data_IF_057139528636
#
_entry.id   IF_057139528636
#
_cell.length_a   1.000
_cell.length_b   1.000
_cell.length_c   1.000
_cell.angle_alpha   90.00
_cell.angle_beta   90.00
_cell.angle_gamma   90.00
#
_symmetry.space_group_name_H-M   'P 1'
#
loop_
_entity.id
_entity.type
_entity.pdbx_description
1 polymer ?
#
# COMPACT_ATOMS: atom_id res chain seq x y z
N UNK A 1 -15.17 3.94 -16.54
CA UNK A 1 -14.02 4.99 -15.86
C UNK A 1 -13.79 6.14 -15.51
N UNK A 2 -13.71 6.93 -14.59
CA UNK A 2 -13.36 8.27 -14.44
C UNK A 2 -12.35 8.77 -14.97
N UNK A 3 -12.79 9.99 -15.32
CA UNK A 3 -11.96 10.42 -16.01
C UNK A 3 -10.75 11.48 -15.13
N UNK A 4 -9.73 10.70 -15.05
CA UNK A 4 -8.41 10.71 -14.37
C UNK A 4 -8.20 12.02 -13.89
N UNK A 5 -7.84 13.03 -14.51
CA UNK A 5 -8.24 14.86 -14.66
C UNK A 5 -8.86 15.18 -13.79
N UNK A 6 -10.14 14.35 -13.06
CA UNK A 6 -11.40 14.66 -12.17
C UNK A 6 -11.08 13.90 -10.89
N UNK A 7 -9.79 12.97 -10.83
CA UNK A 7 -9.55 12.43 -9.50
C UNK A 7 -9.01 13.10 -8.58
N UNK A 8 -9.39 12.82 -7.90
CA UNK A 8 -8.98 13.82 -6.19
C UNK A 8 -8.32 12.70 -5.15
N UNK A 9 -7.21 12.94 -4.40
CA UNK A 9 -7.00 12.67 -3.18
C UNK A 9 -7.68 12.61 -1.97
N UNK A 10 -7.79 11.55 -1.07
CA UNK A 10 -9.25 11.44 0.12
C UNK A 10 -8.65 13.29 1.00
N UNK A 11 -7.19 13.57 0.90
CA UNK A 11 -6.47 14.74 1.68
C UNK A 11 -7.07 16.48 1.15
N UNK A 12 -6.85 15.72 -0.43
CA UNK A 12 -7.05 17.12 -1.31
C UNK A 12 -7.63 18.36 -0.87
N UNK A 13 -8.30 18.04 -0.35
CA UNK A 13 -9.62 19.19 0.79
C UNK A 13 -8.17 19.94 2.03
N UNK A 14 -7.71 19.51 2.30
CA UNK A 14 -6.67 19.87 3.27
C UNK A 14 -5.84 20.88 3.18
N UNK A 15 -5.38 20.87 1.26
CA UNK A 15 -4.25 21.92 0.94
C UNK A 15 -2.98 21.85 1.60
N UNK A 16 -2.58 20.11 2.01
CA UNK A 16 -1.37 20.33 2.70
C UNK A 16 -0.05 20.85 1.81
N UNK A 17 -0.15 20.91 0.39
CA UNK A 17 0.64 21.72 0.11
C UNK A 17 0.70 23.30 -0.07
N UNK A 18 0.22 23.90 0.68
CA UNK A 18 0.48 24.94 1.01
C UNK A 18 0.58 25.08 2.40
N UNK A 19 0.74 24.41 3.09
CA UNK A 19 0.88 24.20 4.77
C UNK A 19 2.06 23.67 4.76
N UNK A 20 3.10 23.25 3.67
CA UNK A 20 4.51 22.27 3.59
C UNK A 20 5.38 23.78 3.95
N UNK A 21 6.25 23.31 4.94
CA UNK A 21 7.27 24.14 5.02
C UNK A 21 8.73 23.85 4.03
N UNK A 22 9.22 25.12 3.46
CA UNK A 22 10.24 24.90 2.66
C UNK A 22 11.38 24.26 3.43
N UNK A 23 11.67 24.74 4.79
CA UNK A 23 12.55 24.08 5.76
C UNK A 23 12.44 22.61 6.21
N UNK A 24 12.33 21.42 5.57
CA UNK A 24 11.64 20.33 5.95
C UNK A 24 12.87 19.50 6.82
N UNK A 25 14.25 20.08 6.15
CA UNK A 25 15.53 19.57 7.37
C UNK A 25 15.54 19.80 8.28
N UNK A 26 15.42 20.79 9.00
CA UNK A 26 15.10 20.60 10.82
C UNK A 26 13.89 19.83 11.35
N UNK A 27 12.28 20.02 10.51
CA UNK A 27 11.45 19.01 10.81
C UNK A 27 11.25 17.77 12.21
N UNK A 28 10.75 18.12 12.92
CA UNK A 28 10.89 16.83 14.27
C UNK A 28 10.06 15.49 13.52
N UNK A 29 9.53 16.14 12.66
CA UNK A 29 8.14 15.20 12.14
C UNK A 29 7.69 16.08 11.07
N UNK A 30 7.49 15.07 9.87
CA UNK A 30 7.04 15.35 8.40
C UNK A 30 5.67 14.31 8.20
N UNK A 31 4.53 15.32 7.88
CA UNK A 31 2.90 14.41 7.35
C UNK A 31 3.39 14.51 5.89
N UNK A 32 3.08 13.51 5.26
CA UNK A 32 3.08 13.93 3.62
C UNK A 32 1.52 12.75 3.34
N UNK A 33 1.10 12.95 2.56
CA UNK A 33 0.03 12.03 1.92
C UNK A 33 0.81 11.19 0.83
N UNK A 34 0.95 9.99 0.50
CA UNK A 34 1.07 9.39 -0.88
C UNK A 34 -0.32 9.10 -1.29
N UNK A 35 -0.80 9.87 -2.46
CA UNK A 35 -1.57 9.95 -3.72
C UNK A 35 -1.66 8.82 -4.55
N UNK A 36 -3.05 8.10 -4.52
CA UNK A 36 -3.26 7.47 -5.77
C UNK A 36 -2.47 6.02 -5.41
N UNK A 37 -1.66 5.63 -4.61
CA UNK A 37 -1.19 4.33 -4.94
C UNK A 37 -2.45 3.28 -5.03
N UNK A 38 -1.63 2.26 -6.45
CA UNK A 38 -2.89 1.17 -6.29
C UNK A 38 -2.80 0.09 -4.96
N UNK A 39 -3.81 -0.72 -4.61
CA UNK A 39 -4.03 -1.24 -3.71
C UNK A 39 -4.73 -2.82 -3.64
N UNK A 40 -4.20 -3.99 -4.16
CA UNK A 40 -5.08 -4.97 -4.14
C UNK A 40 -4.89 -6.15 -3.31
N UNK A 41 -6.04 -6.35 -2.60
CA UNK A 41 -6.25 -7.51 -1.61
C UNK A 41 -6.44 -8.89 -2.38
N UNK A 42 -5.66 -9.82 -1.63
CA UNK A 42 -5.15 -10.96 -2.08
C UNK A 42 -5.97 -11.92 -0.97
N UNK A 43 -7.29 -12.40 -1.04
CA UNK A 43 -7.71 -13.61 -0.01
C UNK A 43 -8.05 -14.81 -0.51
N UNK A 44 -7.24 -16.10 -0.01
CA UNK A 44 -7.86 -17.09 0.10
C UNK A 44 -6.27 -18.27 -0.06
N UNK A 45 -6.35 -19.20 -0.47
CA UNK A 45 -4.94 -20.47 -0.44
C UNK A 45 -4.40 -19.93 -1.86
N UNK A 46 -3.37 -18.99 -1.45
CA UNK A 46 -2.90 -18.62 -2.71
C UNK A 46 -1.69 -18.99 -2.82
N UNK A 47 -0.87 -19.88 -3.84
CA UNK A 47 0.46 -20.37 -4.37
C UNK A 47 1.23 -18.82 -4.66
N UNK A 48 2.23 -18.76 -3.61
CA UNK A 48 3.15 -17.80 -3.81
C UNK A 48 4.24 -17.69 -4.96
N UNK A 49 4.48 -18.97 -5.41
CA UNK A 49 5.37 -19.07 -6.42
C UNK A 49 4.77 -18.52 -7.74
N UNK A 50 3.44 -19.12 -7.95
CA UNK A 50 2.48 -18.36 -8.73
C UNK A 50 2.34 -16.85 -8.66
N UNK A 51 1.87 -16.06 -8.05
CA UNK A 51 2.39 -14.77 -7.58
C UNK A 51 3.21 -13.86 -7.97
N UNK A 52 4.59 -14.72 -7.68
CA UNK A 52 5.85 -14.34 -7.81
C UNK A 52 6.15 -14.35 -8.92
N UNK A 53 5.84 -15.08 -9.95
CA UNK A 53 5.81 -15.09 -11.08
C UNK A 53 5.46 -13.89 -11.98
N UNK A 54 3.98 -13.70 -11.42
CA UNK A 54 2.73 -13.09 -11.97
C UNK A 54 3.84 -11.21 -11.73
N UNK A 55 4.28 -11.03 -10.84
CA UNK A 55 4.05 -9.75 -10.57
C UNK A 55 5.47 -9.37 -9.93
N UNK A 56 6.21 -10.60 -9.93
CA UNK A 56 7.68 -10.22 -8.86
C UNK A 56 8.09 -10.38 -7.98
N UNK A 57 7.07 -10.34 -6.64
CA UNK A 57 7.07 -9.95 -5.75
C UNK A 57 6.31 -11.31 -4.85
N UNK A 58 6.84 -12.65 -3.72
CA UNK A 58 6.29 -13.03 -3.46
C UNK A 58 5.35 -12.95 -1.83
N UNK A 59 4.52 -13.32 -1.79
CA UNK A 59 3.81 -13.61 -1.10
C UNK A 59 4.88 -13.79 0.56
N UNK A 60 4.40 -12.87 1.07
CA UNK A 60 4.89 -13.26 3.02
C UNK A 60 4.46 -14.03 3.51
N UNK A 61 5.01 -14.88 4.34
CA UNK A 61 4.45 -16.18 4.78
C UNK A 61 4.74 -15.78 6.40
N UNK A 62 5.77 -15.07 7.03
CA UNK A 62 6.04 -14.78 8.03
C UNK A 62 4.82 -13.79 8.81
N UNK A 63 3.89 -13.92 9.54
CA UNK A 63 3.02 -12.68 10.47
C UNK A 63 4.19 -10.98 10.76
N UNK A 64 3.36 -9.91 10.44
CA UNK A 64 3.57 -8.95 10.22
C UNK A 64 4.57 -8.68 9.32
N UNK A 65 5.35 -9.12 8.15
CA UNK A 65 6.25 -9.08 7.61
C UNK A 65 5.73 -8.45 6.00
N UNK A 66 6.75 -7.59 5.13
CA UNK A 66 6.78 -7.30 3.80
C UNK A 66 7.76 -7.52 2.88
N UNK A 67 7.54 -7.99 1.80
CA UNK A 67 8.42 -8.75 0.54
C UNK A 67 8.20 -6.99 -0.38
N UNK A 68 9.04 -6.58 -0.90
CA UNK A 68 9.38 -5.79 -1.82
C UNK A 68 10.12 -5.87 -3.00
N UNK A 69 9.83 -5.60 -4.35
CA UNK A 69 10.38 -5.74 -5.39
C UNK A 69 9.71 -5.25 -6.64
N UNK A 70 10.00 -4.89 -8.08
CA UNK A 70 9.45 -4.07 -9.12
C UNK A 70 8.48 -3.17 -8.20
N UNK A 71 8.72 -2.33 -7.68
CA UNK A 71 7.99 -0.63 -7.35
C UNK A 71 6.66 -1.78 -6.62
N UNK A 72 6.34 -2.56 -6.42
CA UNK A 72 5.34 -3.02 -5.30
C UNK A 72 6.36 -3.47 -4.02
N UNK A 73 4.52 -3.64 -3.28
CA UNK A 73 5.54 -3.85 -1.67
C UNK A 73 3.93 -4.50 -1.48
N UNK A 74 4.34 -5.80 -1.01
CA UNK A 74 3.43 -6.99 -0.11
C UNK A 74 3.22 -7.16 1.16
N UNK A 75 2.46 -6.48 1.31
CA UNK A 75 2.12 -6.85 3.23
C UNK A 75 1.12 -7.73 3.81
N UNK A 76 1.95 -8.53 4.59
CA UNK A 76 1.18 -9.82 5.33
C UNK A 76 -0.29 -9.36 5.63
N UNK A 77 -1.29 -9.65 5.95
CA UNK A 77 -2.95 -9.25 6.61
C UNK A 77 -3.39 -10.08 7.80
N UNK A 78 -2.85 -11.69 7.47
CA UNK A 78 -3.28 -12.58 7.67
C UNK A 78 -2.31 -14.13 7.02
N UNK A 79 -3.07 -14.92 7.49
CA UNK A 79 -2.48 -16.56 6.93
C UNK A 79 -3.08 -17.01 5.57
N UNK A 80 -3.94 -16.15 5.36
CA UNK A 80 -4.62 -16.09 3.67
C UNK A 80 -4.93 -14.99 3.29
N UNK A 81 -4.54 -13.87 3.52
CA UNK A 81 -4.56 -12.34 3.51
C UNK A 81 -3.43 -11.42 3.55
N UNK A 82 -3.85 -10.78 2.06
CA UNK A 82 -2.24 -9.80 1.85
C UNK A 82 -2.71 -8.58 0.87
N UNK A 83 -2.08 -7.76 1.09
CA UNK A 83 -2.26 -6.24 0.09
C UNK A 83 -0.95 -6.08 -0.78
N UNK A 84 -1.21 -6.26 -1.91
CA UNK A 84 -0.23 -5.79 -2.89
C UNK A 84 -0.34 -3.97 -3.18
N UNK A 85 0.54 -3.32 -2.94
CA UNK A 85 0.60 -1.85 -2.90
C UNK A 85 1.88 -1.26 -4.33
N UNK A 86 1.11 -0.63 -4.82
CA UNK A 86 1.89 -0.31 -6.44
C UNK A 86 2.02 0.70 -6.53
N UNK A 87 2.26 1.51 -7.72
CA UNK A 87 2.22 2.84 -7.64
C UNK A 87 0.87 3.34 -8.18
N UNK A 88 0.63 4.27 -8.82
CA UNK A 88 -0.92 4.94 -9.09
C UNK A 88 -1.00 4.56 -10.86
N UNK A 89 -1.95 4.28 -10.33
CA UNK A 89 -2.71 3.84 -12.32
C UNK A 89 -2.24 2.26 -12.51
N UNK A 90 -1.72 1.55 -11.83
CA UNK A 90 -0.78 0.68 -12.12
C UNK A 90 -2.37 -0.60 -11.41
N UNK A 91 -2.99 -0.41 -10.85
CA UNK A 91 -4.18 -1.43 -9.76
C UNK A 91 -4.69 -2.44 -11.13
N UNK A 92 -5.65 -2.03 -12.53
CA UNK A 92 -5.53 -2.76 -13.09
C UNK A 92 -4.65 -3.76 -13.91
N UNK A 93 -3.44 -3.56 -14.45
CA UNK A 93 -2.56 -4.54 -14.26
C UNK A 93 -1.96 -5.44 -12.93
N UNK A 94 -1.55 -4.71 -12.37
CA UNK A 94 -1.63 -5.81 -10.90
C UNK A 94 -2.71 -6.70 -11.25
N UNK A 95 -4.11 -6.43 -11.09
CA UNK A 95 -5.15 -7.01 -10.59
C UNK A 95 -5.59 -8.08 -11.70
N UNK A 96 -5.02 -7.99 -13.18
CA UNK A 96 -5.45 -8.59 -14.59
C UNK A 96 -3.99 -9.93 -14.33
N UNK A 97 -2.73 -9.36 -13.62
CA UNK A 97 -1.43 -10.71 -13.94
C UNK A 97 -1.81 -11.33 -12.31
N UNK A 98 -2.45 -10.90 -11.47
CA UNK A 98 -2.95 -11.72 -10.55
C UNK A 98 -4.52 -12.63 -10.70
N UNK A 99 -4.89 -12.08 -11.31
CA UNK A 99 -6.44 -12.88 -11.67
C UNK A 99 -5.99 -14.18 -12.94
N UNK A 100 -5.12 -13.66 -13.74
CA UNK A 100 -4.35 -14.71 -14.37
C UNK A 100 -4.21 -16.10 -14.09
N UNK A 101 -2.60 -15.78 -13.34
CA UNK A 101 -1.98 -16.62 -12.30
C UNK A 101 -2.60 -17.43 -11.39
N UNK A 102 -3.63 -16.74 -11.02
CA UNK A 102 -4.47 -17.91 -9.96
C UNK A 102 -5.82 -18.24 -10.99
N UNK A 103 -5.75 -18.03 -11.89
CA UNK A 103 -7.25 -18.76 -12.22
C UNK A 103 -7.39 -20.20 -12.13
N UNK A 104 -8.72 -20.26 -11.83
CA UNK A 104 -9.21 -21.46 -11.13
C UNK A 104 -8.94 -22.14 -9.67
N UNK A 105 -8.18 -21.07 -9.18
CA UNK A 105 -8.10 -21.06 -7.52
C UNK A 105 -9.27 -20.65 -7.15
N UNK A 106 -9.86 -21.31 -6.18
CA UNK A 106 -10.67 -20.26 -4.77
C UNK A 106 -9.93 -19.19 -3.89
N UNK A 107 -9.73 -18.30 -5.14
CA UNK A 107 -8.89 -16.75 -4.22
C UNK A 107 -9.81 -15.81 -4.41
N UNK A 108 -9.77 -14.72 -4.30
CA UNK A 108 -9.87 -13.61 -4.26
C UNK A 108 -8.76 -12.80 -4.73
N UNK A 109 -9.42 -11.61 -5.68
CA UNK A 109 -8.23 -10.70 -5.98
C UNK A 109 -9.26 -9.34 -6.34
N UNK A 110 -8.68 -8.27 -5.44
CA UNK A 110 -9.49 -7.31 -5.94
C UNK A 110 -9.19 -5.93 -5.70
N UNK A 111 -9.59 -5.01 -6.62
CA UNK A 111 -8.91 -3.62 -5.99
C UNK A 111 -9.12 -3.08 -5.03
N UNK A 112 -8.69 -2.21 -4.08
CA UNK A 112 -9.14 -1.74 -2.93
C UNK A 112 -8.52 -0.12 -2.73
N UNK A 113 -7.94 0.15 -4.29
CA UNK A 113 -7.06 1.39 -4.39
C UNK A 113 -7.76 2.64 -3.66
N UNK A 114 -9.12 3.20 -3.72
CA UNK A 114 -9.81 4.03 -2.95
C UNK A 114 -10.51 3.49 -1.66
N UNK A 115 -9.87 2.18 -1.01
CA UNK A 115 -10.65 1.87 0.27
C UNK A 115 -9.87 2.08 1.67
N UNK A 116 -8.48 2.84 0.97
CA UNK A 116 -7.55 3.51 2.05
C UNK A 116 -6.77 4.43 1.59
N UNK A 117 -6.79 5.64 2.76
CA UNK A 117 -5.63 6.56 1.90
C UNK A 117 -4.42 6.28 2.75
N UNK A 118 -3.25 6.23 2.39
CA UNK A 118 -1.84 6.46 2.99
C UNK A 118 -1.07 7.52 3.06
N UNK A 119 -0.72 7.82 4.33
CA UNK A 119 0.04 9.01 4.55
C UNK A 119 1.13 8.63 5.29
N UNK A 120 2.80 8.63 4.74
CA UNK A 120 4.02 8.66 5.04
C UNK A 120 3.89 9.74 6.34
N UNK A 121 4.83 9.43 7.51
CA UNK A 121 4.64 9.62 8.63
C UNK A 121 6.17 9.78 8.84
N UNK A 122 7.49 10.55 8.95
CA UNK A 122 8.72 10.85 8.69
C UNK A 122 9.31 11.57 10.08
N UNK A 123 10.84 11.47 10.30
CA UNK A 123 11.65 12.52 10.93
C UNK A 123 12.00 11.73 12.20
N UNK A 124 12.59 12.62 13.43
CA UNK A 124 13.14 11.72 14.16
C UNK A 124 12.19 11.16 15.40
N UNK A 125 11.06 12.12 15.53
CA UNK A 125 9.93 11.65 15.97
C UNK A 125 8.89 11.23 16.03
N UNK A 126 8.98 10.62 14.81
CA UNK A 126 7.79 9.59 13.55
C UNK A 126 7.62 8.94 14.62
N UNK A 127 8.45 7.84 15.17
CA UNK A 127 8.08 6.84 15.95
C UNK A 127 6.86 7.15 17.52
N UNK A 128 7.80 8.23 17.92
CA UNK A 128 7.02 8.74 19.36
C UNK A 128 5.61 9.26 18.95
N UNK A 129 5.44 9.81 17.88
CA UNK A 129 4.20 10.04 17.58
C UNK A 129 3.20 9.32 17.17
N UNK A 130 4.09 8.10 16.30
CA UNK A 130 2.96 6.91 15.85
C UNK A 130 2.93 5.89 17.52
N UNK A 131 3.41 5.81 18.89
CA UNK A 131 3.46 5.00 19.53
C UNK A 131 2.15 6.10 20.63
N UNK A 132 1.78 7.59 20.58
CA UNK A 132 0.64 8.26 20.88
C UNK A 132 -0.52 7.52 20.78
N UNK A 133 -0.76 7.06 19.57
CA UNK A 133 -1.90 6.06 19.23
C UNK A 133 -1.93 5.00 18.90
N UNK A 134 -0.31 4.43 18.28
CA UNK A 134 -0.58 2.97 18.16
C UNK A 134 -0.18 2.23 19.45
N UNK A 135 -0.74 0.64 20.02
CA UNK A 135 -0.73 -0.11 21.04
C UNK A 135 0.56 -1.02 20.34
N UNK A 136 1.15 -0.86 19.43
CA UNK A 136 2.65 -1.95 18.44
C UNK A 136 3.66 -1.52 19.25
N UNK A 137 4.24 -2.23 20.00
CA UNK A 137 5.41 -1.80 20.34
C UNK A 137 6.58 -1.27 18.96
N UNK A 138 7.09 0.01 19.53
CA UNK A 138 7.55 0.34 18.03
C UNK A 138 9.38 0.34 18.46
N UNK A 139 9.62 0.04 19.37
CA UNK A 139 10.99 0.83 20.30
C UNK A 139 12.22 -0.30 19.26
#
# INVERSE_FOLDING_TARGET
MAETYQRQSPLAHRALDAHASDDIGNAAIVLAERRFLAKINIRGKADSAAVKQAIGVALPTEPNTVETGNNLAVLWLGPAEWMVVGPPNAEGAIEDCLNEALAGASIGVVDVTEGRTTIRVSGPMARDLLSMGCPLDLH
#
